data_IF_073059005261
#
_entry.id   IF_073059005261
#
_cell.length_a   1.000
_cell.length_b   1.000
_cell.length_c   1.000
_cell.angle_alpha   90.00
_cell.angle_beta   90.00
_cell.angle_gamma   90.00
#
_symmetry.space_group_name_H-M   'P 1'
#
loop_
_entity.id
_entity.type
_entity.pdbx_description
1 polymer ?
#
# COMPACT_ATOMS: atom_id res chain seq x y z
N UNK A 1 12.72 24.61 -27.64
CA UNK A 1 11.52 23.54 -27.39
C UNK A 1 10.71 24.26 -26.61
N UNK A 2 9.60 24.80 -27.20
CA UNK A 2 8.93 26.06 -26.06
C UNK A 2 7.75 24.68 -24.84
N UNK A 3 7.92 24.79 -23.99
CA UNK A 3 7.60 24.33 -22.98
C UNK A 3 6.20 24.56 -22.66
N UNK A 4 5.18 24.35 -23.13
CA UNK A 4 3.61 24.37 -23.96
C UNK A 4 2.72 23.58 -21.90
N UNK A 5 2.81 24.43 -20.98
CA UNK A 5 2.26 24.54 -19.85
C UNK A 5 0.54 24.43 -19.99
N UNK A 6 0.23 23.25 -19.93
CA UNK A 6 -1.39 23.30 -20.16
C UNK A 6 -1.95 23.37 -18.67
N UNK A 7 -2.71 24.86 -18.53
CA UNK A 7 -3.53 24.90 -17.64
C UNK A 7 -5.09 24.35 -17.48
N UNK A 8 -5.57 23.32 -17.10
CA UNK A 8 -6.55 22.56 -17.68
C UNK A 8 -7.98 23.63 -16.68
N UNK A 9 -8.38 24.51 -17.38
CA UNK A 9 -9.80 24.90 -16.73
C UNK A 9 -10.74 23.96 -17.66
N UNK A 10 -11.11 23.33 -16.89
CA UNK A 10 -12.00 22.00 -16.79
C UNK A 10 -13.04 22.26 -18.29
N UNK A 11 -12.24 22.05 -19.15
CA UNK A 11 -12.73 21.15 -20.46
C UNK A 11 -13.36 19.79 -20.70
N UNK A 12 -14.71 19.33 -20.27
CA UNK A 12 -14.58 17.83 -19.61
C UNK A 12 -15.24 17.20 -21.12
N UNK A 13 -14.74 17.34 -22.21
CA UNK A 13 -14.66 16.60 -23.14
C UNK A 13 -13.91 16.16 -24.02
N UNK A 14 -13.88 14.76 -23.66
CA UNK A 14 -12.61 13.51 -24.00
C UNK A 14 -11.83 12.90 -23.12
N UNK A 15 -11.79 13.05 -21.85
CA UNK A 15 -10.77 12.38 -20.69
C UNK A 15 -11.36 10.71 -21.33
N UNK A 16 -10.95 9.71 -21.82
CA UNK A 16 -11.04 8.44 -21.42
C UNK A 16 -10.47 7.90 -20.43
N UNK A 17 -10.94 6.78 -19.49
CA UNK A 17 -10.77 6.29 -18.85
C UNK A 17 -9.49 5.79 -19.04
N UNK A 18 -8.08 5.56 -18.27
CA UNK A 18 -6.38 4.93 -18.40
C UNK A 18 -5.67 6.19 -18.51
N UNK A 19 -5.93 6.72 -18.50
CA UNK A 19 -4.60 8.31 -18.67
C UNK A 19 -3.94 7.83 -17.36
N UNK A 20 -3.02 8.35 -17.89
CA UNK A 20 -1.63 8.54 -17.07
C UNK A 20 -1.15 9.93 -16.96
N UNK A 21 -0.54 10.52 -15.95
CA UNK A 21 0.62 11.92 -15.81
C UNK A 21 1.44 11.28 -14.59
N UNK A 22 2.88 11.48 -15.25
CA UNK A 22 3.62 11.16 -14.17
C UNK A 22 4.47 11.99 -13.54
N UNK A 23 3.88 13.89 -13.31
CA UNK A 23 4.35 14.57 -12.38
C UNK A 23 3.46 15.77 -12.66
N UNK A 24 2.29 16.26 -11.50
CA UNK A 24 1.81 17.17 -11.33
C UNK A 24 1.64 18.53 -10.47
N UNK A 25 0.98 19.29 -11.10
CA UNK A 25 1.15 19.99 -9.79
C UNK A 25 -0.89 20.37 -9.51
N UNK A 26 -1.01 19.91 -8.40
CA UNK A 26 -2.49 20.30 -7.49
C UNK A 26 -2.62 21.55 -6.62
N UNK A 27 -3.68 21.95 -7.14
CA UNK A 27 -4.17 22.92 -6.42
C UNK A 27 -6.06 22.85 -5.86
N UNK A 28 -5.92 22.98 -4.72
CA UNK A 28 -7.35 22.79 -4.04
C UNK A 28 -8.09 23.47 -3.52
N UNK A 29 -9.38 23.74 -3.52
CA UNK A 29 -10.28 24.85 -3.84
C UNK A 29 -9.83 25.60 -1.90
N UNK A 30 -9.59 24.76 -0.84
CA UNK A 30 -9.53 24.93 0.21
C UNK A 30 -8.11 24.96 1.05
N UNK A 31 -7.62 24.85 -0.06
CA UNK A 31 -5.79 24.75 0.55
C UNK A 31 -4.88 25.84 -0.09
N UNK A 32 -4.01 26.51 1.15
CA UNK A 32 -3.62 27.88 0.10
C UNK A 32 -2.35 27.27 -0.46
N UNK A 33 -1.67 25.96 0.01
CA UNK A 33 -0.53 25.54 -0.78
C UNK A 33 -0.96 25.03 -2.00
N UNK A 34 -0.12 24.34 -3.14
CA UNK A 34 -0.16 23.68 -4.03
C UNK A 34 1.09 22.15 -3.51
N UNK A 35 -0.35 21.08 -4.16
CA UNK A 35 0.33 19.63 -4.16
C UNK A 35 1.32 19.47 -5.03
N UNK A 36 2.29 18.65 -4.94
CA UNK A 36 2.95 18.09 -5.83
C UNK A 36 3.19 16.51 -6.07
N UNK A 37 2.66 15.95 -7.07
CA UNK A 37 1.72 15.16 -7.50
C UNK A 37 2.50 14.05 -8.65
N UNK A 38 2.63 12.58 -8.25
CA UNK A 38 3.30 11.76 -9.05
C UNK A 38 2.05 10.64 -9.32
N UNK A 39 2.21 9.88 -10.29
CA UNK A 39 1.86 8.84 -11.12
C UNK A 39 0.56 9.27 -11.03
N UNK A 40 -0.06 10.18 -11.91
CA UNK A 40 -1.91 10.49 -11.40
C UNK A 40 -2.74 9.66 -12.30
N UNK A 41 -3.10 9.17 -11.78
CA UNK A 41 -4.28 8.28 -12.79
C UNK A 41 -5.27 8.40 -12.55
N UNK A 42 -6.26 8.53 -13.52
CA UNK A 42 -7.88 8.51 -13.59
C UNK A 42 -8.50 7.35 -12.85
N UNK A 43 -9.41 7.22 -12.22
CA UNK A 43 -9.89 6.29 -11.95
C UNK A 43 -10.96 5.97 -12.50
N UNK A 44 -11.55 7.22 -12.35
CA UNK A 44 -13.46 7.54 -13.34
C UNK A 44 -12.91 9.00 -13.80
N UNK A 45 -14.00 9.29 -14.01
CA UNK A 45 -14.59 10.72 -14.51
C UNK A 45 -14.58 11.95 -13.27
N UNK A 46 -14.84 11.30 -11.84
CA UNK A 46 -14.83 12.51 -10.81
C UNK A 46 -13.61 12.42 -10.08
N UNK A 47 -12.95 10.99 -10.14
CA UNK A 47 -11.75 10.85 -8.88
C UNK A 47 -10.10 10.49 -9.90
N UNK A 48 -9.25 10.67 -8.92
CA UNK A 48 -8.08 10.69 -9.49
C UNK A 48 -7.40 9.82 -8.37
N UNK A 49 -5.99 8.63 -9.02
CA UNK A 49 -5.62 8.44 -7.80
C UNK A 49 -4.01 9.12 -8.19
N UNK A 50 -3.33 9.18 -6.98
CA UNK A 50 -1.75 9.84 -7.31
C UNK A 50 -1.13 9.34 -5.82
N UNK A 51 0.60 9.84 -6.06
CA UNK A 51 1.29 9.92 -4.81
C UNK A 51 1.91 11.29 -4.77
N UNK A 52 1.71 11.62 -3.89
CA UNK A 52 1.98 13.15 -2.77
C UNK A 52 3.57 13.10 -2.51
N UNK A 53 4.15 14.10 -3.28
CA UNK A 53 5.47 13.59 -2.75
C UNK A 53 6.06 13.76 -1.50
N UNK A 54 5.42 14.61 -0.61
CA UNK A 54 5.45 14.99 0.41
C UNK A 54 4.95 13.74 1.55
N UNK A 55 4.27 13.17 0.76
CA UNK A 55 3.43 11.49 1.42
C UNK A 55 3.96 10.59 0.84
N UNK A 56 5.06 10.01 0.64
CA UNK A 56 5.32 9.04 -0.75
C UNK A 56 5.08 7.75 -0.46
N UNK A 57 4.67 7.25 1.01
CA UNK A 57 4.68 6.38 1.08
C UNK A 57 2.99 6.00 1.46
N UNK A 58 2.27 6.54 1.04
CA UNK A 58 0.94 6.71 0.77
C UNK A 58 0.24 6.49 -0.70
N UNK A 59 -0.75 5.91 -0.82
CA UNK A 59 -1.39 6.62 -1.57
C UNK A 59 -2.80 7.21 -1.76
N UNK A 60 -2.97 8.45 -2.59
CA UNK A 60 -3.69 9.66 -2.37
C UNK A 60 -4.79 9.45 -3.20
N UNK A 61 -6.22 9.87 -2.61
CA UNK A 61 -7.07 10.04 -3.69
C UNK A 61 -7.95 11.53 -3.79
N UNK A 62 -8.06 12.13 -5.30
CA UNK A 62 -8.89 13.29 -4.80
C UNK A 62 -9.85 13.52 -6.14
N UNK A 63 -11.20 14.16 -5.17
CA UNK A 63 -12.12 14.54 -6.33
C UNK A 63 -11.57 15.28 -7.40
N UNK A 64 -11.98 15.51 -8.53
CA UNK A 64 -11.62 16.34 -9.67
C UNK A 64 -12.11 17.96 -9.22
N UNK A 65 -13.25 17.66 -8.94
CA UNK A 65 -14.24 18.85 -8.19
C UNK A 65 -13.51 19.60 -7.21
N UNK A 66 -12.66 18.91 -6.42
CA UNK A 66 -12.17 19.92 -5.68
C UNK A 66 -10.73 20.74 -5.93
N UNK A 67 -10.12 20.63 -6.97
CA UNK A 67 -9.25 20.76 -7.33
C UNK A 67 -9.71 22.37 -8.53
N UNK A 68 -9.25 23.50 -7.62
CA UNK A 68 -8.94 24.89 -8.52
C UNK A 68 -7.83 24.69 -9.86
N UNK A 69 -7.34 23.67 -9.64
CA UNK A 69 -5.95 23.83 -10.45
C UNK A 69 -5.63 22.71 -10.89
N UNK A 70 -5.19 22.26 -11.94
CA UNK A 70 -4.17 20.75 -12.45
C UNK A 70 -3.44 20.89 -13.17
N UNK A 71 -2.02 21.08 -13.28
CA UNK A 71 -0.88 21.84 -13.90
C UNK A 71 -0.23 20.43 -14.34
N UNK A 72 0.46 20.63 -15.52
CA UNK A 72 1.30 19.45 -16.01
C UNK A 72 1.93 19.39 -17.32
N UNK A 73 3.16 19.03 -17.63
CA UNK A 73 3.62 19.16 -18.83
C UNK A 73 3.45 18.43 -19.60
N UNK A 74 2.69 18.64 -20.79
CA UNK A 74 2.25 17.78 -21.68
C UNK A 74 3.28 16.28 -22.09
N UNK A 75 4.27 16.44 -22.02
CA UNK A 75 5.61 15.30 -22.30
C UNK A 75 5.14 14.23 -21.19
N UNK A 76 4.25 14.73 -20.05
CA UNK A 76 4.38 13.63 -19.16
C UNK A 76 3.50 12.74 -18.97
N UNK A 77 2.48 13.26 -19.72
CA UNK A 77 0.85 12.63 -20.37
C UNK A 77 0.88 11.70 -21.24
N UNK A 78 0.38 10.14 -20.74
CA UNK A 78 0.11 9.25 -21.19
C UNK A 78 -0.77 8.45 -21.36
N UNK A 79 -1.75 8.24 -22.59
CA UNK A 79 -2.89 7.71 -22.95
C UNK A 79 -3.00 6.24 -22.01
N UNK A 80 -1.62 5.35 -21.63
CA UNK A 80 -2.13 4.10 -21.00
C UNK A 80 -1.23 4.25 -19.89
N UNK A 81 -1.77 3.97 -18.35
CA UNK A 81 -0.45 3.60 -17.28
C UNK A 81 -0.04 2.46 -17.60
N UNK A 82 1.43 3.10 -17.17
CA UNK A 82 2.61 1.92 -16.84
C UNK A 82 1.67 1.16 -15.83
N UNK A 83 2.45 -0.19 -15.62
CA UNK A 83 2.88 -0.93 -14.24
C UNK A 83 3.49 -0.32 -13.39
N UNK A 84 2.52 0.30 -12.57
CA UNK A 84 3.24 1.05 -11.62
C UNK A 84 3.85 -0.04 -10.13
N UNK A 85 4.75 0.47 -9.48
CA UNK A 85 5.12 -0.36 -8.77
C UNK A 85 4.39 -0.55 -7.32
N UNK A 86 3.55 -1.54 -6.96
CA UNK A 86 2.71 -1.43 -5.61
C UNK A 86 3.49 -1.61 -4.47
N UNK A 87 5.01 -1.93 -4.68
CA UNK A 87 5.72 -1.94 -3.00
C UNK A 87 6.84 -0.76 -3.08
N UNK A 88 7.07 -0.73 -1.99
CA UNK A 88 8.32 0.12 -1.31
C UNK A 88 9.83 -0.59 -1.55
N UNK A 89 9.92 -1.98 -1.99
CA UNK A 89 11.24 -2.44 -2.19
C UNK A 89 11.16 -2.48 -3.70
N UNK A 90 12.49 -3.12 -4.12
CA UNK A 90 12.63 -3.40 -5.43
C UNK A 90 11.66 -4.83 -5.84
N UNK A 91 11.93 -4.59 -7.20
CA UNK A 91 10.85 -5.78 -7.87
C UNK A 91 12.36 -7.17 -7.41
N UNK A 92 11.83 -7.91 -7.50
CA UNK A 92 13.15 -9.39 -7.56
C UNK A 92 12.54 -10.30 -8.73
N UNK A 93 13.75 -10.79 -9.22
CA UNK A 93 13.77 -11.56 -10.42
C UNK A 93 12.75 -13.01 -10.20
N UNK A 94 12.37 -13.40 -10.90
CA UNK A 94 11.96 -15.50 -10.99
C UNK A 94 10.06 -14.69 -10.73
N UNK A 95 9.89 -16.55 -10.55
CA UNK A 95 8.68 -17.04 -10.33
C UNK A 95 8.64 -18.26 -9.55
N UNK A 96 8.03 -18.58 -8.47
CA UNK A 96 8.10 -19.75 -7.55
C UNK A 96 7.37 -19.81 -6.70
N UNK A 97 7.72 -20.41 -5.78
CA UNK A 97 7.39 -20.14 -4.01
C UNK A 97 8.82 -20.68 -3.10
N UNK A 98 7.98 -20.16 -1.94
CA UNK A 98 9.11 -20.41 -0.94
C UNK A 98 8.34 -21.63 0.26
N UNK A 99 9.34 -22.31 0.04
CA UNK A 99 8.52 -23.81 0.90
C UNK A 99 8.53 -23.63 1.94
N UNK A 100 9.32 -22.96 2.79
CA UNK A 100 9.59 -22.46 4.61
C UNK A 100 10.00 -21.13 4.39
N UNK A 101 9.76 -20.87 5.77
CA UNK A 101 10.10 -19.47 6.34
C UNK A 101 12.03 -18.76 5.60
N UNK A 102 12.43 -20.13 6.18
CA UNK A 102 13.91 -20.19 6.08
C UNK A 102 14.10 -19.73 4.00
N UNK A 103 13.45 -20.50 3.17
CA UNK A 103 13.30 -20.11 2.01
C UNK A 103 13.18 -19.16 1.73
N UNK A 104 12.38 -18.14 2.34
CA UNK A 104 11.47 -16.45 2.18
C UNK A 104 12.55 -15.58 2.45
N UNK A 105 13.45 -16.18 3.69
CA UNK A 105 14.69 -15.54 4.24
C UNK A 105 15.78 -15.27 3.58
N UNK A 106 16.28 -16.76 3.05
CA UNK A 106 17.21 -16.99 2.17
C UNK A 106 16.90 -16.67 0.76
N UNK A 107 15.93 -16.01 0.12
CA UNK A 107 15.71 -16.53 -0.89
C UNK A 107 15.54 -17.63 -2.38
N UNK A 108 15.32 -18.62 -1.43
CA UNK A 108 15.87 -19.70 -2.30
C UNK A 108 14.25 -19.93 -2.49
N UNK A 109 14.03 -19.90 -3.91
CA UNK A 109 13.01 -20.00 -4.43
C UNK A 109 12.56 -21.73 -5.17
N UNK A 110 11.79 -22.56 -4.85
CA UNK A 110 11.65 -23.47 -5.44
C UNK A 110 10.25 -22.90 -6.86
N UNK A 111 10.88 -23.68 -8.02
CA UNK A 111 10.20 -23.63 -9.56
C UNK A 111 9.42 -24.62 -9.20
N UNK A 112 7.66 -23.86 -8.99
CA UNK A 112 6.15 -24.73 -8.88
C UNK A 112 5.01 -24.06 -9.72
N UNK A 113 4.42 -24.48 -10.95
CA UNK A 113 3.44 -23.83 -11.31
C UNK A 113 2.35 -23.35 -10.47
N UNK A 114 1.55 -22.16 -10.91
CA UNK A 114 0.51 -21.98 -10.28
C UNK A 114 -0.25 -20.95 -10.20
N UNK A 115 -0.94 -21.10 -10.57
CA UNK A 115 -2.46 -20.06 -10.69
C UNK A 115 -2.96 -19.02 -9.57
N UNK A 116 -2.52 -17.35 -9.53
CA UNK A 116 -3.27 -16.77 -8.81
C UNK A 116 -4.62 -15.87 -9.20
N UNK A 117 -5.37 -15.58 -8.23
CA UNK A 117 -6.45 -14.92 -8.36
C UNK A 117 -6.60 -13.74 -7.59
N UNK A 118 -6.50 -12.85 -7.42
CA UNK A 118 -6.75 -11.44 -6.69
C UNK A 118 -8.03 -11.45 -6.00
N UNK A 119 -8.16 -11.16 -4.70
CA UNK A 119 -9.12 -11.12 -3.94
C UNK A 119 -9.10 -10.15 -2.65
N UNK A 120 -8.02 -8.83 -2.91
CA UNK A 120 -8.22 -7.85 -2.02
C UNK A 120 -8.96 -6.68 -2.31
N UNK A 121 -9.68 -6.70 -3.54
CA UNK A 121 -10.78 -5.63 -4.14
C UNK A 121 -11.57 -5.63 -2.44
N UNK A 122 -11.65 -4.19 -2.04
CA UNK A 122 -12.44 -3.47 -1.13
C UNK A 122 -11.82 -4.06 0.29
N UNK A 123 -10.46 -4.25 0.40
CA UNK A 123 -9.45 -5.08 1.78
C UNK A 123 -8.41 -3.58 1.55
N UNK A 124 -7.80 -3.83 0.68
CA UNK A 124 -6.20 -3.40 0.57
C UNK A 124 -6.27 -2.06 -0.37
N UNK A 125 -5.45 -1.33 -0.44
CA UNK A 125 -5.00 0.13 -1.66
C UNK A 125 -4.61 -0.64 -2.91
N UNK A 126 -4.02 -2.24 -3.00
CA UNK A 126 -3.99 -2.77 -4.21
C UNK A 126 -4.63 -4.17 -4.65
N UNK A 127 -5.88 -4.29 -5.27
CA UNK A 127 -6.35 -5.43 -5.16
C UNK A 127 -5.48 -6.74 -5.55
N UNK A 128 -4.63 -6.72 -6.00
CA UNK A 128 -3.28 -7.83 -5.71
C UNK A 128 -2.91 -7.50 -4.37
N UNK A 129 -2.38 -6.91 -3.33
CA UNK A 129 -1.88 -7.09 -2.50
C UNK A 129 -2.56 -8.61 -1.58
N UNK A 130 -3.69 -8.69 -1.65
CA UNK A 130 -4.22 -10.41 -1.23
C UNK A 130 -4.19 -11.25 -2.33
N UNK A 131 -4.13 -12.09 -2.34
CA UNK A 131 -4.00 -13.40 -3.39
C UNK A 131 -4.39 -14.68 -2.94
N UNK A 132 -5.06 -15.34 -3.80
CA UNK A 132 -5.45 -17.21 -3.71
C UNK A 132 -4.23 -17.69 -4.36
N UNK A 133 -3.55 -18.73 -4.18
CA UNK A 133 -2.72 -19.13 -5.24
C UNK A 133 -3.66 -20.70 -4.79
N UNK A 134 -3.42 -21.18 -6.31
CA UNK A 134 -3.96 -22.35 -6.87
C UNK A 134 -2.87 -22.92 -7.79
N UNK A 135 -2.87 -24.98 -7.89
CA UNK A 135 -2.46 -25.57 -8.70
C UNK A 135 -3.01 -25.55 -9.94
N UNK A 136 -2.40 -25.98 -11.06
CA UNK A 136 -3.15 -26.47 -12.27
C UNK A 136 -4.45 -26.90 -12.22
N UNK A 137 -4.64 -27.72 -11.23
CA UNK A 137 -6.61 -28.57 -11.08
C UNK A 137 -6.75 -27.99 -9.95
N UNK A 138 -6.98 -26.77 -9.79
CA UNK A 138 -7.72 -25.51 -9.28
C UNK A 138 -7.48 -25.73 -7.91
N UNK A 139 -6.93 -26.73 -7.26
CA UNK A 139 -6.54 -27.11 -5.67
C UNK A 139 -6.19 -25.68 -5.22
N UNK A 140 -6.35 -25.24 -3.84
CA UNK A 140 -4.95 -23.99 -2.87
C UNK A 140 -4.13 -24.77 -2.81
N UNK A 141 -2.93 -23.79 -2.87
CA UNK A 141 -2.07 -24.31 -2.39
C UNK A 141 -1.64 -23.87 -0.61
N UNK A 142 -1.42 -24.51 0.37
CA UNK A 142 -1.50 -24.35 1.81
C UNK A 142 -0.37 -24.10 2.49
N UNK A 143 0.19 -25.39 2.33
CA UNK A 143 1.48 -25.79 2.83
C UNK A 143 2.97 -25.32 2.65
N UNK A 144 3.00 -23.53 2.21
CA UNK A 144 4.13 -23.00 1.46
C UNK A 144 4.00 -21.41 2.27
N UNK A 145 5.36 -21.32 2.37
CA UNK A 145 5.77 -20.18 3.44
C UNK A 145 5.49 -18.77 2.93
N UNK A 146 5.43 -18.63 1.48
CA UNK A 146 4.93 -17.43 0.05
C UNK A 146 5.64 -18.10 -1.43
N UNK A 147 5.11 -16.91 -2.11
CA UNK A 147 5.25 -17.09 -3.27
C UNK A 147 5.92 -16.10 -3.97
N UNK A 148 6.74 -15.84 -5.05
CA UNK A 148 7.24 -14.81 -6.11
C UNK A 148 6.72 -14.72 -7.14
N UNK A 149 5.89 -13.82 -6.94
CA UNK A 149 4.74 -13.41 -8.40
C UNK A 149 5.09 -12.24 -9.32
N UNK A 150 5.20 -12.20 -10.22
CA UNK A 150 5.30 -10.80 -10.81
C UNK A 150 6.78 -9.74 -10.24
N UNK A 151 7.31 -10.50 -9.83
CA UNK A 151 8.47 -10.04 -9.04
C UNK A 151 8.38 -9.41 -7.28
N UNK A 152 6.64 -9.49 -6.76
CA UNK A 152 6.56 -9.05 -5.76
C UNK A 152 6.75 -10.46 -5.01
N UNK A 153 6.92 -10.39 -3.67
CA UNK A 153 7.17 -11.54 -2.68
C UNK A 153 5.64 -11.26 -2.20
N UNK A 154 4.93 -12.46 -1.56
CA UNK A 154 3.62 -13.11 -1.07
C UNK A 154 4.12 -13.96 0.09
N UNK A 155 3.60 -13.44 1.12
CA UNK A 155 3.47 -14.36 2.60
C UNK A 155 2.52 -14.85 3.38
N UNK A 156 2.30 -16.16 3.04
CA UNK A 156 1.29 -17.12 3.77
C UNK A 156 0.40 -16.49 4.66
N UNK A 157 -0.67 -16.36 5.01
CA UNK A 157 -1.49 -15.91 6.08
C UNK A 157 -1.31 -16.72 7.17
N UNK A 158 -1.59 -18.34 6.79
CA UNK A 158 -0.96 -19.18 7.88
C UNK A 158 0.15 -19.36 8.61
N UNK A 159 1.28 -19.32 7.80
CA UNK A 159 2.46 -19.09 8.04
C UNK A 159 2.52 -17.98 9.33
N UNK A 160 2.81 -16.95 8.63
CA UNK A 160 2.31 -15.71 9.56
C UNK A 160 1.28 -15.92 10.49
N UNK A 161 0.28 -16.58 10.94
CA UNK A 161 -0.09 -16.82 12.47
C UNK A 161 0.28 -17.80 13.06
N UNK A 162 1.13 -18.91 12.05
CA UNK A 162 1.56 -20.28 12.95
C UNK A 162 2.69 -19.70 14.01
N UNK A 163 3.26 -18.71 13.09
CA UNK A 163 4.83 -17.99 13.56
C UNK A 163 5.01 -16.45 14.32
N UNK A 164 3.44 -16.18 14.91
CA UNK A 164 3.29 -14.75 15.64
C UNK A 164 3.92 -15.00 17.04
N UNK A 165 4.41 -14.14 17.10
CA UNK A 165 5.30 -13.24 18.40
C UNK A 165 4.04 -13.46 19.33
N UNK A 166 4.80 -14.13 20.79
CA UNK A 166 3.63 -14.61 21.56
C UNK A 166 3.08 -13.10 22.41
N UNK A 167 4.62 -12.01 22.40
CA UNK A 167 3.73 -10.75 23.07
C UNK A 167 3.41 -9.82 22.46
N UNK A 168 2.93 -9.65 20.95
CA UNK A 168 2.41 -9.03 19.71
C UNK A 168 1.47 -9.84 18.96
N UNK A 169 0.49 -10.69 19.87
CA UNK A 169 -0.71 -11.56 18.53
C UNK A 169 -1.42 -10.74 17.91
N UNK A 170 -1.79 -10.15 16.50
CA UNK A 170 -3.06 -9.76 15.84
C UNK A 170 -3.75 -10.77 15.29
N UNK A 171 -5.37 -10.80 15.64
CA UNK A 171 -6.15 -11.42 15.32
C UNK A 171 -5.80 -11.74 13.72
N UNK A 172 -4.81 -12.17 12.94
CA UNK A 172 -4.79 -12.69 11.50
C UNK A 172 -5.63 -13.02 10.93
N UNK A 173 -5.52 -14.27 11.68
CA UNK A 173 -6.98 -15.47 11.19
C UNK A 173 -8.63 -15.07 10.65
N UNK A 174 -8.76 -13.85 11.65
CA UNK A 174 -10.23 -13.93 11.60
C UNK A 174 -10.63 -13.52 10.78
N UNK A 175 -10.18 -12.20 9.91
CA UNK A 175 -11.11 -11.68 9.13
C UNK A 175 -10.46 -11.89 7.07
N UNK A 176 -9.65 -12.89 7.05
CA UNK A 176 -8.66 -13.47 5.74
C UNK A 176 -8.56 -14.76 5.79
N UNK A 177 -9.26 -15.57 4.89
CA UNK A 177 -8.99 -17.15 4.44
C UNK A 177 -7.64 -17.26 4.87
N UNK A 178 -7.57 -18.20 5.77
CA UNK A 178 -5.89 -18.74 6.40
C UNK A 178 -5.29 -19.74 5.15
N UNK A 179 -5.76 -19.91 3.78
CA UNK A 179 -5.15 -20.06 2.94
C UNK A 179 -4.86 -19.09 1.68
N UNK A 180 -4.29 -17.77 1.97
CA UNK A 180 -4.38 -16.88 1.38
C UNK A 180 -3.14 -15.98 1.45
N UNK A 181 -2.12 -15.33 0.65
CA UNK A 181 -1.42 -15.03 0.35
C UNK A 181 -1.05 -13.30 0.72
N UNK A 182 -0.30 -12.44 1.48
CA UNK A 182 -0.57 -11.02 1.40
C UNK A 182 0.64 -10.62 0.94
N UNK A 183 0.84 -9.37 0.22
CA UNK A 183 2.28 -8.93 -0.43
C UNK A 183 2.87 -8.42 0.55
N UNK A 184 4.32 -8.28 0.59
CA UNK A 184 5.47 -7.77 1.16
C UNK A 184 5.30 -6.33 0.65
N UNK A 185 4.76 -5.50 1.80
CA UNK A 185 5.77 -4.03 1.19
C UNK A 185 6.63 -3.43 1.19
N UNK A 186 7.41 -3.93 2.08
CA UNK A 186 9.15 -3.56 1.53
C UNK A 186 9.74 -5.41 2.81
N UNK A 187 10.76 -4.97 2.12
CA UNK A 187 11.87 -6.10 2.40
C UNK A 187 12.92 -5.31 2.51
N UNK A 188 13.50 -5.45 3.44
CA UNK A 188 15.24 -5.04 3.84
C UNK A 188 16.11 -6.30 3.95
N UNK A 189 17.19 -5.92 4.70
CA UNK A 189 17.88 -6.36 4.89
C UNK A 189 18.20 -7.93 5.89
N UNK A 190 17.41 -7.48 7.04
CA UNK A 190 17.03 -8.39 8.33
C UNK A 190 15.64 -8.27 8.63
N UNK A 191 14.95 -7.77 7.57
CA UNK A 191 13.48 -7.72 8.00
C UNK A 191 12.52 -7.56 6.63
N UNK A 192 11.03 -7.98 6.62
CA UNK A 192 9.86 -7.68 6.11
C UNK A 192 8.49 -6.98 6.81
N UNK A 193 8.07 -6.44 6.24
CA UNK A 193 7.07 -5.48 6.31
C UNK A 193 5.79 -5.87 5.41
N UNK A 194 4.64 -6.35 6.11
CA UNK A 194 3.40 -6.12 5.19
C UNK A 194 2.32 -5.49 5.95
N UNK A 195 1.77 -5.08 5.53
CA UNK A 195 0.24 -5.30 6.53
C UNK A 195 -1.50 -5.67 6.41
N UNK A 196 -1.90 -5.87 7.11
CA UNK A 196 -3.41 -6.63 7.39
C UNK A 196 -4.41 -5.68 7.76
N UNK A 197 -5.49 -5.65 7.02
CA UNK A 197 -6.60 -4.86 6.74
C UNK A 197 -7.64 -5.39 8.20
N UNK A 198 -8.18 -4.32 9.09
CA UNK A 198 -8.88 -4.56 10.18
C UNK A 198 -10.15 -4.72 10.34
N UNK A 199 -10.46 -3.99 8.55
CA UNK A 199 -12.13 -4.59 8.28
C UNK A 199 -11.80 -4.26 6.85
N UNK A 200 -13.21 -4.81 6.65
CA UNK A 200 -13.37 -4.29 5.29
C UNK A 200 -13.29 -2.87 4.64
N UNK A 201 -12.65 -2.30 4.08
CA UNK A 201 -12.57 -1.27 3.52
C UNK A 201 -14.03 -0.77 3.01
N UNK A 202 -14.84 0.00 3.48
CA UNK A 202 -16.04 0.46 3.01
C UNK A 202 -15.52 0.95 1.89
N UNK A 203 -15.56 0.18 0.62
CA UNK A 203 -15.02 0.19 -0.29
C UNK A 203 -14.74 1.62 -0.77
N UNK A 204 -13.33 2.31 -0.41
CA UNK A 204 -13.20 3.77 -0.47
C UNK A 204 -13.11 4.02 -1.72
N UNK A 205 -12.74 3.30 -3.12
CA UNK A 205 -13.58 3.75 -4.08
C UNK A 205 -15.32 4.67 -4.12
N UNK A 206 -16.01 3.64 -3.41
CA UNK A 206 -17.65 3.77 -3.36
C UNK A 206 -17.91 4.69 -2.74
N UNK A 207 -16.81 4.73 -1.12
CA UNK A 207 -16.93 5.98 0.02
C UNK A 207 -16.67 7.77 -0.67
N UNK A 208 -15.62 7.44 -1.52
CA UNK A 208 -15.38 8.56 -2.18
C UNK A 208 -16.57 8.97 -3.39
N UNK A 209 -16.71 7.80 -4.47
CA UNK A 209 -17.80 7.96 -5.03
C UNK A 209 -19.31 9.03 -4.15
N UNK A 210 -19.38 8.37 -2.71
CA UNK A 210 -20.71 8.62 -2.25
C UNK A 210 -20.32 10.12 -1.16
N UNK A 211 -19.08 10.73 -0.82
CA UNK A 211 -18.79 11.92 -0.61
C UNK A 211 -19.03 11.64 1.06
N UNK A 212 -18.65 10.58 1.31
CA UNK A 212 -17.92 10.64 2.65
C UNK A 212 -16.80 10.46 2.44
N UNK A 213 -15.68 11.69 3.30
CA UNK A 213 -14.73 11.90 3.57
C UNK A 213 -14.20 10.86 4.39
N UNK A 214 -13.55 9.95 3.92
CA UNK A 214 -12.90 8.51 5.08
C UNK A 214 -12.25 9.72 5.25
N UNK A 215 -11.33 10.00 6.73
CA UNK A 215 -10.74 10.57 7.10
C UNK A 215 -9.04 10.19 7.18
N UNK A 216 -8.80 11.01 6.21
CA UNK A 216 -7.40 10.42 5.08
C UNK A 216 -5.77 10.85 6.12
N UNK A 217 -5.02 10.15 6.82
CA UNK A 217 -3.66 10.15 7.18
C UNK A 217 -2.83 10.84 6.75
N UNK A 218 -3.47 11.83 6.03
CA UNK A 218 -2.16 13.04 5.52
C UNK A 218 -2.59 14.44 6.84
N UNK A 219 -2.08 13.95 7.77
CA UNK A 219 -1.98 15.26 8.77
C UNK A 219 -2.58 16.91 8.85
N UNK A 220 -2.66 17.26 8.97
CA UNK A 220 -3.48 18.99 8.73
C UNK A 220 -4.20 19.08 7.41
N UNK A 221 -3.95 20.30 6.91
CA UNK A 221 -4.61 20.82 6.00
C UNK A 221 -5.44 20.38 4.74
N UNK A 222 -4.50 18.70 4.40
CA UNK A 222 -5.18 17.91 3.26
C UNK A 222 -5.93 17.03 4.02
N UNK A 223 -6.15 16.80 4.71
CA UNK A 223 -7.25 15.68 5.45
C UNK A 223 -8.65 15.87 4.62
N UNK A 224 -9.16 17.37 4.28
CA UNK A 224 -10.22 17.77 3.85
C UNK A 224 -10.49 17.84 2.34
N UNK A 225 -9.32 17.51 1.59
CA UNK A 225 -9.30 17.61 -0.07
C UNK A 225 -8.65 16.32 -0.38
N UNK A 226 -7.71 15.44 0.44
CA UNK A 226 -7.43 14.59 0.23
C UNK A 226 -7.72 12.86 0.94
N UNK A 227 -8.32 12.21 0.21
CA UNK A 227 -8.57 11.18 0.81
C UNK A 227 -7.11 10.24 0.77
N UNK A 228 -6.93 9.47 1.94
CA UNK A 228 -6.10 7.83 1.82
C UNK A 228 -6.13 6.87 2.84
N UNK A 229 -5.76 5.94 3.36
CA UNK A 229 -5.98 5.30 4.42
C UNK A 229 -5.50 5.50 5.98
N UNK A 230 -6.04 5.30 6.55
CA UNK A 230 -6.03 5.21 7.73
C UNK A 230 -4.99 4.22 8.50
N UNK A 231 -4.41 4.30 9.40
CA UNK A 231 -3.62 3.52 10.51
C UNK A 231 -4.81 2.41 11.69
N UNK A 232 -6.08 3.50 11.34
CA UNK A 232 -7.13 2.84 11.75
C UNK A 232 -7.43 1.38 11.23
N UNK A 233 -7.09 1.49 9.67
CA UNK A 233 -7.62 0.38 8.83
C UNK A 233 -6.92 -0.46 9.00
N UNK A 234 -5.48 -0.87 9.06
CA UNK A 234 -4.51 -1.37 8.68
C UNK A 234 -3.79 -1.71 10.02
N UNK A 235 -3.07 -2.92 10.05
CA UNK A 235 -2.20 -3.14 11.37
C UNK A 235 -1.02 -3.87 9.91
N UNK A 236 0.06 -2.91 11.15
CA UNK A 236 1.69 -3.00 10.22
C UNK A 236 1.70 -4.41 11.25
N UNK A 237 2.76 -5.24 10.16
CA UNK A 237 3.39 -6.34 10.46
C UNK A 237 4.57 -6.67 10.05
N UNK A 238 5.87 -6.55 10.98
CA UNK A 238 7.16 -6.58 10.92
C UNK A 238 7.62 -8.38 11.17
N UNK A 239 8.19 -8.76 10.12
CA UNK A 239 9.05 -10.29 10.84
C UNK A 239 10.75 -9.70 10.86
N UNK A 240 10.99 -9.98 11.46
CA UNK A 240 12.73 -10.21 11.79
C UNK A 240 13.13 -11.41 11.14
N UNK A 241 13.93 -11.71 10.54
CA UNK A 241 14.82 -12.87 9.70
C UNK A 241 15.38 -13.44 10.70
N UNK A 242 15.97 -12.80 11.84
CA UNK A 242 16.76 -13.51 13.03
C UNK A 242 15.95 -14.17 13.79
N UNK A 243 14.67 -13.92 14.17
CA UNK A 243 13.71 -14.72 15.11
C UNK A 243 12.81 -14.88 14.53
N UNK A 244 12.53 -14.87 13.11
CA UNK A 244 11.55 -15.99 12.41
C UNK A 244 9.79 -15.84 12.93
N UNK A 245 9.49 -14.66 13.92
CA UNK A 245 8.45 -14.20 14.81
C UNK A 245 7.89 -13.23 13.64
N UNK A 246 6.24 -13.38 13.26
CA UNK A 246 5.40 -11.56 13.06
C UNK A 246 5.17 -11.12 14.17
N UNK A 247 5.36 -10.20 14.36
CA UNK A 247 4.90 -8.80 15.50
C UNK A 247 3.67 -7.95 14.83
N UNK A 248 2.47 -8.09 15.40
CA UNK A 248 1.73 -7.37 14.66
C UNK A 248 1.51 -5.80 15.89
N UNK A 249 1.40 -5.05 15.01
CA UNK A 249 1.35 -3.59 15.75
C UNK A 249 0.27 -2.99 15.48
N UNK A 250 -0.38 -2.63 17.20
CA UNK A 250 -1.74 -2.57 17.10
C UNK A 250 -2.02 -1.51 17.07
N UNK A 251 -1.37 -0.55 17.24
CA UNK A 251 -1.59 1.42 17.44
C UNK A 251 -0.47 2.00 17.91
N UNK A 252 -0.63 3.38 17.98
CA UNK A 252 0.69 3.95 18.50
C UNK A 252 1.30 3.84 19.38
N UNK A 253 0.89 3.37 20.57
CA UNK A 253 1.56 3.09 21.68
C UNK A 253 2.25 1.67 21.69
N UNK A 254 1.69 0.79 21.26
CA UNK A 254 2.29 -0.51 20.79
C UNK A 254 3.34 -0.59 19.65
N UNK A 255 3.07 0.72 18.95
CA UNK A 255 4.04 0.82 18.00
C UNK A 255 5.13 1.12 19.04
N UNK A 256 5.37 2.29 19.48
CA UNK A 256 6.62 2.77 20.81
C UNK A 256 6.78 1.43 21.35
N UNK A 257 6.84 1.05 21.71
CA UNK A 257 6.74 -0.28 23.10
C UNK A 257 7.24 -1.33 22.13
N UNK A 258 7.38 -1.74 20.68
CA UNK A 258 7.28 -2.33 20.27
C UNK A 258 9.02 -2.48 19.62
N UNK A 259 9.16 -0.90 19.31
CA UNK A 259 10.59 -0.73 18.78
C UNK A 259 11.43 -0.66 20.42
N UNK A 260 11.09 -0.40 21.45
CA UNK A 260 11.55 -0.33 22.76
C UNK A 260 12.17 -1.65 23.19
N UNK A 261 11.37 -2.63 22.89
CA UNK A 261 11.57 -3.79 23.31
C UNK A 261 12.45 -4.33 22.24
N UNK A 262 13.12 -4.26 20.99
CA UNK A 262 14.19 -4.34 20.25
C UNK A 262 15.36 -3.49 20.61
N UNK A 263 15.36 -2.80 21.63
CA UNK A 263 16.55 -1.60 21.65
C UNK A 263 16.83 -0.67 20.92
N UNK A 264 15.60 -0.40 20.25
CA UNK A 264 15.92 0.45 18.98
C UNK A 264 15.38 1.90 19.95
N UNK A 265 15.75 3.37 19.67
CA UNK A 265 15.58 4.72 19.40
C UNK A 265 14.17 5.05 18.69
N UNK A 266 13.81 4.01 17.95
CA UNK A 266 13.11 4.30 17.06
C UNK A 266 11.55 4.85 17.72
N UNK A 267 10.65 5.87 17.58
CA UNK A 267 9.44 6.55 18.12
C UNK A 267 8.68 7.36 17.46
N UNK A 268 6.94 7.66 17.19
CA UNK A 268 6.44 8.04 16.52
C UNK A 268 5.37 8.74 17.79
N UNK A 269 5.43 9.87 17.80
CA UNK A 269 4.83 11.15 18.68
C UNK A 269 3.15 10.79 18.51
N UNK A 270 2.33 10.08 19.43
CA UNK A 270 0.88 9.30 19.62
C UNK A 270 -0.39 10.75 19.78
N UNK A 271 0.92 11.60 19.86
CA UNK A 271 -0.49 13.21 20.49
C UNK A 271 -0.36 14.09 19.83
N UNK A 272 -0.07 13.85 18.17
CA UNK A 272 -0.05 14.73 17.48
C UNK A 272 -0.62 13.64 16.27
N UNK A 273 -0.91 14.39 14.76
CA UNK A 273 -1.41 13.54 13.50
C UNK A 273 -0.26 13.05 13.00
N UNK A 274 0.88 12.85 13.80
CA UNK A 274 2.42 11.76 13.50
C UNK A 274 1.98 10.80 13.48
N UNK A 275 1.12 9.98 14.45
CA UNK A 275 0.51 8.75 13.98
C UNK A 275 -0.37 8.34 12.97
N UNK A 276 0.18 8.84 11.48
CA UNK A 276 -0.40 8.46 10.37
C UNK A 276 0.35 7.30 9.76
N UNK A 277 -0.29 6.73 8.54
CA UNK A 277 0.04 5.75 7.62
C UNK A 277 1.31 6.36 7.12
N UNK A 278 1.71 7.29 6.74
CA UNK A 278 3.26 7.99 5.86
C UNK A 278 4.07 7.94 6.67
N UNK A 279 3.43 7.87 7.77
CA UNK A 279 4.93 7.77 9.07
C UNK A 279 5.41 6.91 9.72
N UNK A 280 4.43 5.74 9.92
CA UNK A 280 4.47 4.48 10.07
C UNK A 280 5.61 3.86 9.20
N UNK A 281 4.98 3.99 7.80
CA UNK A 281 5.51 3.32 6.88
C UNK A 281 7.05 3.76 6.71
N UNK A 282 7.17 5.02 6.49
CA UNK A 282 8.45 5.72 6.99
C UNK A 282 9.24 5.00 7.59
N UNK A 283 9.10 5.31 8.73
CA UNK A 283 9.70 4.95 10.18
C UNK A 283 10.28 3.83 9.71
N UNK A 284 9.41 2.81 9.44
CA UNK A 284 9.85 1.54 9.15
C UNK A 284 10.65 1.36 8.22
N UNK A 285 9.92 1.22 7.46
CA UNK A 285 10.85 1.58 5.93
C UNK A 285 12.19 2.28 6.12
N UNK A 286 12.63 3.10 7.20
CA UNK A 286 14.12 3.74 6.52
C UNK A 286 14.57 3.87 7.81
N UNK A 287 14.13 3.44 8.76
CA UNK A 287 14.83 3.62 10.13
C UNK A 287 15.03 1.87 11.01
N UNK A 288 14.61 1.16 10.47
CA UNK A 288 14.68 -0.63 10.51
C UNK A 288 15.84 -0.96 9.51
#
# INVERSE_FOLDING_TARGET
MKKILFAFQLVLSSIAFGQYIENATLKFEKLDETVSAKDVVYVNDKLIQFRNTNYPYVLSYAKLKKLEKFEFDSTQFHQNAPKLNETFSEKREGRGVYLTIDDLINGNLTEMPFRSKSIGLGLYEYTNDLIDVVDYETKKIKDIAGVLLNGYVYVSVKHASDHESKDEKGSFVLKHGVHTFVRVKYMGDDFLYFEMPLQTMGNLIATTAVGVGIGGAIGGALAGVVSTNSPADYRPIIMYFSKKEFHTIKNCKNFNEHFERQNSTIRINCDNDDYNLNNIRRTIITEL
#
